data_IF_850413061359
#
_entry.id   IF_850413061359
#
_cell.length_a   1.000
_cell.length_b   1.000
_cell.length_c   1.000
_cell.angle_alpha   90.00
_cell.angle_beta   90.00
_cell.angle_gamma   90.00
#
_symmetry.space_group_name_H-M   'P 1'
#
loop_
_entity.id
_entity.type
_entity.pdbx_description
1 polymer ?
#
# COMPACT_ATOMS: atom_id res chain seq x y z
N UNK A 1 -11.88 -0.23 -18.46
CA UNK A 1 -11.05 -0.03 -17.63
C UNK A 1 -12.44 0.48 -16.09
N UNK A 2 -12.27 -0.82 -15.37
CA UNK A 2 -13.05 -0.65 -13.74
C UNK A 2 -12.43 0.72 -13.22
N UNK A 3 -13.14 1.85 -12.61
CA UNK A 3 -12.94 2.41 -11.94
C UNK A 3 -12.66 1.69 -10.47
N UNK A 4 -11.78 2.04 -9.68
CA UNK A 4 -11.35 1.39 -8.30
C UNK A 4 -12.27 2.26 -7.11
N UNK A 5 -13.16 2.37 -6.57
CA UNK A 5 -13.29 2.88 -5.28
C UNK A 5 -13.07 2.86 -4.23
N UNK A 6 -12.13 4.03 -4.03
CA UNK A 6 -11.62 3.39 -2.09
C UNK A 6 -12.63 3.96 -1.86
N UNK A 7 -12.62 3.18 -0.24
CA UNK A 7 -13.38 3.74 1.14
C UNK A 7 -12.57 4.70 1.77
N UNK A 8 -13.18 5.83 2.22
CA UNK A 8 -12.89 6.93 2.28
C UNK A 8 -12.36 6.83 4.34
N UNK A 9 -13.33 6.01 4.67
CA UNK A 9 -13.79 5.74 6.38
C UNK A 9 -13.27 5.29 6.80
N UNK A 10 -12.23 4.68 5.64
CA UNK A 10 -10.78 3.81 6.41
C UNK A 10 -9.62 4.47 7.13
N UNK A 11 -9.82 6.54 6.73
CA UNK A 11 -9.34 7.03 7.50
C UNK A 11 -9.33 7.32 9.20
N UNK A 12 -10.51 6.95 9.52
CA UNK A 12 -10.95 7.07 11.31
C UNK A 12 -11.07 5.58 11.49
N UNK A 13 -10.82 4.40 10.81
CA UNK A 13 -10.44 3.15 11.39
C UNK A 13 -9.12 3.18 12.12
N UNK A 14 -9.47 2.66 13.66
CA UNK A 14 -7.95 2.26 14.37
C UNK A 14 -6.49 1.67 13.60
N UNK A 15 -7.49 0.83 12.71
CA UNK A 15 -6.38 -0.74 11.84
C UNK A 15 -5.69 0.53 11.02
N UNK A 16 -5.89 1.79 10.43
CA UNK A 16 -5.58 2.54 9.65
C UNK A 16 -5.08 3.72 10.09
N UNK A 17 -5.03 4.07 10.67
CA UNK A 17 -4.61 5.36 12.00
C UNK A 17 -3.77 5.37 12.27
N UNK A 18 -3.77 3.92 12.67
CA UNK A 18 -2.31 3.25 13.95
C UNK A 18 -0.65 3.07 12.99
N UNK A 19 -1.42 2.81 11.14
CA UNK A 19 -0.44 2.87 10.47
C UNK A 19 0.74 3.97 10.79
N UNK A 20 2.00 3.60 10.28
CA UNK A 20 2.83 4.84 9.72
C UNK A 20 2.81 5.51 8.70
N UNK A 21 2.73 6.63 8.40
CA UNK A 21 2.88 7.30 7.16
C UNK A 21 3.57 6.27 5.62
N UNK A 22 4.83 5.62 6.09
CA UNK A 22 4.57 4.42 4.97
C UNK A 22 4.21 3.60 4.78
N UNK A 23 3.81 3.19 5.89
CA UNK A 23 2.99 1.53 6.05
C UNK A 23 1.13 1.99 5.12
N UNK A 24 1.02 3.46 5.64
CA UNK A 24 -0.11 4.18 4.80
C UNK A 24 -0.22 3.86 3.42
N UNK A 25 1.09 4.54 2.48
CA UNK A 25 1.47 4.93 1.62
C UNK A 25 1.22 3.70 1.05
N UNK A 26 1.93 2.48 1.64
CA UNK A 26 2.42 1.01 1.01
C UNK A 26 0.98 0.14 0.34
N UNK A 27 0.11 0.47 1.72
CA UNK A 27 -0.99 -0.09 1.42
C UNK A 27 -1.99 0.00 0.55
N UNK A 28 -2.20 2.00 0.24
CA UNK A 28 -2.65 2.92 -0.52
C UNK A 28 -2.07 2.37 -1.90
N UNK A 29 -0.95 1.56 -2.25
CA UNK A 29 -0.30 1.69 -3.39
C UNK A 29 -0.68 0.63 -3.76
N UNK A 30 -0.68 -0.31 -2.75
CA UNK A 30 -0.84 -2.10 -3.13
C UNK A 30 -2.20 -2.35 -3.41
N UNK A 31 -3.06 -1.66 -3.18
CA UNK A 31 -4.74 -1.49 -3.09
C UNK A 31 -4.80 -0.91 -4.76
N UNK A 32 -3.73 0.00 -4.74
CA UNK A 32 -4.14 0.91 -6.34
C UNK A 32 -3.68 -0.33 -7.48
N UNK A 33 -2.80 -0.80 -7.38
CA UNK A 33 -1.35 -1.58 -8.15
C UNK A 33 -2.17 -3.29 -8.40
N UNK A 34 -3.03 -3.56 -7.32
CA UNK A 34 -3.67 -5.02 -7.97
C UNK A 34 -4.83 -5.33 -9.14
N UNK A 35 -4.90 -6.35 -9.24
CA UNK A 35 -5.68 -6.68 -10.23
C UNK A 35 -6.95 -6.43 -9.80
N UNK A 36 -8.06 -7.35 -10.17
CA UNK A 36 -9.65 -6.93 -10.69
C UNK A 36 -10.13 -7.83 -8.75
N UNK A 37 -9.23 -9.14 -8.75
CA UNK A 37 -9.12 -10.54 -7.64
C UNK A 37 -8.60 -9.66 -6.61
N UNK A 38 -7.56 -8.60 -6.59
CA UNK A 38 -6.84 -8.25 -5.32
C UNK A 38 -5.54 -8.82 -5.18
N UNK A 39 -5.43 -9.82 -6.24
CA UNK A 39 -3.90 -10.22 -6.24
C UNK A 39 -2.67 -9.05 -7.02
N UNK A 40 -1.56 -8.85 -6.50
CA UNK A 40 -0.27 -8.11 -7.01
C UNK A 40 0.53 -9.15 -7.08
N UNK A 41 1.42 -8.63 -7.47
CA UNK A 41 2.64 -8.91 -7.94
C UNK A 41 3.91 -9.02 -7.17
N UNK A 42 4.67 -9.74 -6.39
CA UNK A 42 5.82 -9.08 -5.55
C UNK A 42 6.76 -8.35 -6.00
N UNK A 43 6.88 -6.96 -6.46
CA UNK A 43 8.54 -6.58 -6.98
C UNK A 43 8.53 -5.42 -6.02
N UNK A 44 9.28 -5.88 -5.01
CA UNK A 44 9.71 -4.78 -3.93
C UNK A 44 10.68 -3.49 -4.42
N UNK A 45 11.69 -4.17 -5.55
CA UNK A 45 12.29 -3.14 -6.22
C UNK A 45 11.09 -2.16 -7.33
N UNK A 46 10.62 -2.52 -8.16
CA UNK A 46 9.64 -1.64 -8.10
C UNK A 46 8.91 -0.51 -7.62
N UNK A 47 8.46 -1.27 -6.53
CA UNK A 47 7.52 -0.33 -5.20
C UNK A 47 8.38 0.72 -4.64
N UNK A 48 9.62 0.05 -4.47
CA UNK A 48 10.75 1.03 -4.18
C UNK A 48 10.96 2.57 -4.94
N UNK A 49 10.99 1.94 -5.95
CA UNK A 49 10.97 3.73 -7.34
C UNK A 49 9.40 3.83 -7.81
N UNK A 50 8.64 3.24 -7.53
CA UNK A 50 7.75 3.86 -7.71
C UNK A 50 6.57 5.10 -6.27
N UNK A 51 7.12 4.26 -4.71
CA UNK A 51 6.81 5.34 -3.61
C UNK A 51 8.45 6.28 -3.44
N UNK A 52 9.26 5.92 -4.21
CA UNK A 52 10.33 6.89 -3.56
C UNK A 52 10.88 6.65 -2.21
N UNK A 53 11.21 5.41 -1.83
CA UNK A 53 11.48 4.80 -0.66
C UNK A 53 13.15 3.27 -0.93
N UNK A 54 13.62 3.54 0.16
CA UNK A 54 14.59 2.79 -0.14
C UNK A 54 13.99 1.59 0.26
N UNK A 55 14.40 0.19 -0.36
CA UNK A 55 14.00 -1.20 -0.09
C UNK A 55 14.13 -1.64 1.19
N UNK A 56 14.99 -1.26 2.02
CA UNK A 56 14.52 -1.64 3.66
C UNK A 56 14.07 -0.70 4.14
N UNK A 57 13.12 0.29 3.60
CA UNK A 57 11.96 0.90 4.30
C UNK A 57 11.06 0.17 3.33
N UNK A 58 10.38 -0.22 2.45
CA UNK A 58 9.38 -1.02 2.06
C UNK A 58 9.32 -2.05 2.48
N UNK A 59 10.23 -3.29 2.84
CA UNK A 59 10.12 -4.71 3.49
C UNK A 59 9.84 -4.35 5.01
N UNK A 60 10.40 -2.89 5.57
CA UNK A 60 9.84 -2.80 6.76
C UNK A 60 8.19 -2.68 7.14
N UNK A 61 7.75 -1.61 6.11
CA UNK A 61 6.53 -1.61 6.20
C UNK A 61 5.34 -2.56 5.75
N UNK A 62 6.28 -3.58 5.12
CA UNK A 62 5.10 -4.19 4.55
C UNK A 62 5.35 -5.40 5.78
N UNK A 63 6.34 -5.40 6.86
CA UNK A 63 6.36 -6.13 7.79
C UNK A 63 5.12 -5.62 8.98
N UNK A 64 5.40 -4.39 8.68
CA UNK A 64 3.65 -3.70 9.72
C UNK A 64 2.71 -3.79 9.33
N UNK A 65 2.27 -3.89 8.09
CA UNK A 65 0.90 -3.92 7.43
C UNK A 65 0.04 -5.26 8.70
#
# INVERSE_FOLDING_TARGET
MAYRFTNTDKWADSWFANLKPIEKLLFIYLYENCDIAGFIEINLKRWAVDIGAELKTIEGALKGL
#
